data_IF_123628109728
#
_entry.id   IF_123628109728
#
_cell.length_a   1.000
_cell.length_b   1.000
_cell.length_c   1.000
_cell.angle_alpha   90.00
_cell.angle_beta   90.00
_cell.angle_gamma   90.00
#
_symmetry.space_group_name_H-M   'P 1'
#
loop_
_entity.id
_entity.type
_entity.pdbx_description
1 polymer ?
#
# COMPACT_ATOMS: atom_id res chain seq x y z
N UNK A 1 -38.60 -4.58 -48.18
CA UNK A 1 -38.92 -3.17 -47.63
C UNK A 1 -38.93 -2.01 -47.46
N UNK A 2 -37.43 -1.88 -47.65
CA UNK A 2 -36.83 -0.30 -47.88
C UNK A 2 -37.52 0.05 -49.10
N UNK A 3 -37.64 0.13 -49.74
CA UNK A 3 -38.14 0.61 -51.04
C UNK A 3 -39.69 1.03 -50.78
N UNK A 4 -40.83 0.67 -50.02
CA UNK A 4 -42.33 0.85 -49.53
C UNK A 4 -41.65 2.35 -48.80
N UNK A 5 -41.16 2.48 -47.73
CA UNK A 5 -40.76 3.50 -46.94
C UNK A 5 -40.53 4.75 -47.86
N UNK A 6 -39.41 4.61 -48.80
CA UNK A 6 -39.40 5.99 -49.31
C UNK A 6 -40.03 6.47 -49.94
N UNK A 7 -41.12 5.52 -50.38
CA UNK A 7 -42.32 6.40 -51.30
C UNK A 7 -43.12 7.16 -50.82
N UNK A 8 -43.46 6.67 -49.37
CA UNK A 8 -44.65 7.49 -48.61
C UNK A 8 -43.95 8.40 -47.84
N UNK A 9 -42.72 8.45 -47.39
CA UNK A 9 -41.88 9.59 -47.34
C UNK A 9 -41.96 10.87 -47.81
N UNK A 10 -41.54 10.72 -49.76
CA UNK A 10 -41.86 11.89 -50.44
C UNK A 10 -43.11 12.41 -50.50
N UNK A 11 -44.02 11.72 -50.30
CA UNK A 11 -45.57 11.83 -50.31
C UNK A 11 -46.02 12.94 -49.26
N UNK A 12 -45.68 13.13 -48.24
CA UNK A 12 -45.42 14.25 -46.74
C UNK A 12 -44.07 15.24 -47.28
N UNK A 13 -44.81 16.47 -46.95
CA UNK A 13 -44.19 17.44 -48.14
C UNK A 13 -42.87 17.58 -47.25
N UNK A 14 -41.63 17.96 -48.39
CA UNK A 14 -40.22 17.66 -47.90
C UNK A 14 -39.19 19.21 -46.61
N UNK A 15 -40.39 19.63 -46.02
CA UNK A 15 -40.48 20.65 -44.74
C UNK A 15 -40.37 19.58 -43.68
N UNK A 16 -41.08 18.67 -43.14
CA UNK A 16 -40.98 17.76 -42.47
C UNK A 16 -39.58 16.58 -42.12
N UNK A 17 -39.74 16.54 -43.38
CA UNK A 17 -38.03 15.51 -43.61
C UNK A 17 -36.92 16.08 -43.43
N UNK A 18 -36.82 16.94 -44.03
CA UNK A 18 -35.38 18.04 -43.64
C UNK A 18 -35.48 18.13 -42.49
N UNK A 19 -36.44 18.90 -41.77
CA UNK A 19 -36.51 18.69 -40.29
C UNK A 19 -35.80 17.69 -39.09
N UNK A 20 -36.71 16.58 -39.74
CA UNK A 20 -36.44 15.24 -39.00
C UNK A 20 -34.67 15.01 -39.24
N UNK A 21 -33.86 14.97 -40.13
CA UNK A 21 -32.78 15.06 -40.24
C UNK A 21 -31.97 16.08 -39.88
N UNK A 22 -32.24 16.82 -39.78
CA UNK A 22 -31.27 17.84 -38.91
C UNK A 22 -31.40 17.69 -37.51
N UNK A 23 -32.81 17.25 -37.14
CA UNK A 23 -32.92 17.05 -35.26
C UNK A 23 -31.58 15.45 -35.16
N UNK A 24 -31.89 15.03 -36.10
CA UNK A 24 -31.07 13.94 -35.76
C UNK A 24 -29.66 13.54 -35.74
N UNK A 25 -29.34 14.83 -36.82
CA UNK A 25 -27.48 14.98 -36.80
C UNK A 25 -27.05 16.11 -35.37
N UNK A 26 -28.19 16.81 -35.44
CA UNK A 26 -27.74 17.94 -33.91
C UNK A 26 -27.48 17.14 -32.48
N UNK A 27 -28.42 15.80 -32.35
CA UNK A 27 -28.64 15.03 -31.48
C UNK A 27 -27.35 14.66 -31.48
N UNK A 28 -26.62 13.72 -32.76
CA UNK A 28 -25.51 12.80 -32.60
C UNK A 28 -24.34 14.29 -32.69
N UNK A 29 -24.02 14.95 -33.20
CA UNK A 29 -23.38 15.97 -32.96
C UNK A 29 -23.23 15.88 -31.18
N UNK A 30 -24.27 16.53 -30.52
CA UNK A 30 -24.69 16.53 -29.05
C UNK A 30 -23.73 15.54 -28.43
N UNK A 31 -23.89 14.78 -29.06
CA UNK A 31 -23.55 12.79 -28.35
C UNK A 31 -22.03 13.04 -28.38
N UNK A 32 -21.36 12.78 -29.51
CA UNK A 32 -20.36 13.02 -29.94
C UNK A 32 -19.46 13.99 -29.41
N UNK A 33 -20.21 15.53 -29.26
CA UNK A 33 -19.14 16.26 -27.88
C UNK A 33 -19.00 15.72 -26.48
N UNK A 34 -20.16 15.50 -25.69
CA UNK A 34 -20.40 14.41 -24.58
C UNK A 34 -19.34 13.72 -24.25
N UNK A 35 -19.65 12.84 -25.54
CA UNK A 35 -18.35 11.34 -25.48
C UNK A 35 -17.03 12.02 -25.64
N UNK A 36 -16.61 12.99 -26.40
CA UNK A 36 -15.04 13.54 -26.36
C UNK A 36 -14.28 13.95 -24.87
N UNK A 37 -15.76 15.22 -23.69
CA UNK A 37 -15.50 14.84 -22.54
C UNK A 37 -15.44 14.25 -21.53
N UNK A 38 -15.90 13.01 -21.85
CA UNK A 38 -16.18 11.49 -20.61
C UNK A 38 -14.59 10.78 -21.48
N UNK A 39 -14.50 11.30 -23.00
CA UNK A 39 -13.26 10.26 -23.00
C UNK A 39 -11.80 10.87 -22.29
N UNK A 40 -11.85 11.81 -22.68
CA UNK A 40 -10.79 12.81 -21.61
C UNK A 40 -10.75 13.42 -20.02
N UNK A 41 -12.10 13.19 -19.68
CA UNK A 41 -12.14 13.03 -18.34
C UNK A 41 -11.96 11.70 -17.49
N UNK A 42 -12.02 10.80 -18.28
CA UNK A 42 -11.94 8.84 -17.94
C UNK A 42 -10.74 8.41 -17.98
N UNK A 43 -9.46 9.85 -18.80
CA UNK A 43 -8.40 9.19 -17.99
C UNK A 43 -7.76 8.69 -16.98
N UNK A 44 -6.85 7.18 -16.54
CA UNK A 44 -6.30 6.81 -15.67
C UNK A 44 -7.80 6.31 -14.54
N UNK A 45 -8.98 6.77 -14.86
CA UNK A 45 -10.08 6.78 -13.91
C UNK A 45 -11.12 5.24 -14.89
N UNK A 46 -10.70 4.34 -15.66
CA UNK A 46 -10.93 3.07 -15.60
C UNK A 46 -10.13 1.96 -15.34
N UNK A 47 -11.16 0.74 -15.55
CA UNK A 47 -10.37 -0.48 -15.32
C UNK A 47 -10.02 -0.96 -16.31
N UNK A 48 -10.36 -0.86 -17.14
CA UNK A 48 -9.75 -1.39 -18.86
C UNK A 48 -9.72 -0.55 -19.34
N UNK A 49 -8.55 -0.10 -19.90
CA UNK A 49 -8.36 0.70 -21.15
C UNK A 49 -8.93 0.64 -22.64
N UNK A 50 -8.89 -0.58 -22.90
CA UNK A 50 -9.48 -1.08 -24.08
C UNK A 50 -11.00 -0.12 -24.08
N UNK A 51 -11.83 0.17 -23.09
CA UNK A 51 -13.04 0.56 -23.08
C UNK A 51 -12.90 1.89 -23.53
N UNK A 52 -11.90 2.63 -23.33
CA UNK A 52 -11.62 4.48 -23.66
C UNK A 52 -11.16 4.11 -25.39
N UNK A 53 -10.16 3.59 -25.87
CA UNK A 53 -10.11 2.76 -27.25
C UNK A 53 -11.28 2.69 -27.35
N UNK A 54 -12.57 1.58 -27.45
CA UNK A 54 -13.40 1.87 -28.04
C UNK A 54 -14.31 3.01 -28.21
N UNK A 55 -14.04 3.74 -27.23
CA UNK A 55 -15.29 5.12 -27.15
C UNK A 55 -14.37 6.05 -27.58
N UNK A 56 -13.21 5.88 -28.15
CA UNK A 56 -12.03 6.52 -29.29
C UNK A 56 -12.41 6.73 -30.54
N UNK A 57 -12.61 4.96 -31.12
CA UNK A 57 -12.96 4.55 -31.89
C UNK A 57 -14.51 5.01 -32.73
N UNK A 58 -15.06 4.65 -31.61
CA UNK A 58 -16.82 5.58 -31.75
C UNK A 58 -17.15 6.68 -32.36
N UNK A 59 -16.31 7.63 -31.13
CA UNK A 59 -16.55 9.38 -31.72
C UNK A 59 -15.40 9.47 -33.29
N UNK A 60 -14.93 8.84 -33.34
CA UNK A 60 -13.99 9.16 -35.23
C UNK A 60 -15.30 8.19 -36.20
N UNK A 61 -16.08 7.29 -35.96
CA UNK A 61 -16.74 6.99 -36.89
C UNK A 61 -18.28 7.71 -36.50
N UNK A 62 -18.86 8.63 -35.54
CA UNK A 62 -19.55 9.45 -35.53
C UNK A 62 -18.83 11.00 -36.23
N UNK A 63 -17.98 11.10 -35.83
CA UNK A 63 -17.80 12.35 -36.42
C UNK A 63 -17.50 12.17 -38.56
N UNK A 64 -17.38 10.99 -38.69
CA UNK A 64 -17.48 10.79 -40.17
C UNK A 64 -18.71 10.56 -40.25
N UNK A 65 -19.49 10.11 -40.06
CA UNK A 65 -21.01 10.14 -40.54
C UNK A 65 -21.00 11.51 -40.15
N UNK A 66 -20.94 12.48 -39.63
CA UNK A 66 -21.22 13.63 -39.34
C UNK A 66 -20.98 14.92 -40.66
N UNK A 67 -19.84 14.36 -41.28
CA UNK A 67 -19.27 14.92 -42.36
C UNK A 67 -19.23 14.58 -43.84
N UNK A 68 -20.60 13.72 -43.61
CA UNK A 68 -21.41 13.05 -44.91
C UNK A 68 -21.51 14.08 -45.51
N UNK A 69 -22.00 14.09 -46.70
CA UNK A 69 -23.23 14.54 -47.43
C UNK A 69 -25.07 14.81 -46.33
N UNK A 70 -25.60 15.42 -46.52
CA UNK A 70 -26.59 15.19 -46.08
C UNK A 70 -27.64 14.05 -47.09
N UNK A 71 -26.90 14.43 -48.61
CA UNK A 71 -28.07 12.82 -48.78
C UNK A 71 -27.47 11.68 -48.70
N UNK A 72 -26.15 11.44 -48.47
CA UNK A 72 -25.40 10.32 -48.11
C UNK A 72 -25.86 9.77 -47.14
N UNK A 73 -26.53 10.81 -45.70
CA UNK A 73 -27.41 10.90 -44.24
C UNK A 73 -28.50 10.14 -44.55
N UNK A 74 -29.07 10.53 -45.65
CA UNK A 74 -30.70 10.30 -45.87
C UNK A 74 -30.26 8.86 -45.98
N UNK A 75 -29.98 8.28 -47.20
CA UNK A 75 -29.53 6.64 -47.32
C UNK A 75 -29.21 5.65 -46.15
N UNK A 76 -28.05 6.16 -45.34
CA UNK A 76 -26.71 5.46 -44.57
C UNK A 76 -27.46 5.58 -42.98
N UNK A 77 -28.15 6.58 -42.46
CA UNK A 77 -29.22 6.77 -41.37
C UNK A 77 -27.64 7.44 -40.65
N UNK A 78 -28.17 8.04 -39.56
CA UNK A 78 -27.14 8.11 -38.44
C UNK A 78 -27.53 7.15 -36.78
N UNK A 79 -28.44 6.18 -37.17
CA UNK A 79 -29.15 5.31 -36.15
C UNK A 79 -27.75 4.67 -35.71
N UNK A 80 -27.29 4.15 -36.16
CA UNK A 80 -26.29 2.89 -36.23
C UNK A 80 -25.07 3.24 -35.38
N UNK A 81 -24.30 4.54 -35.87
CA UNK A 81 -23.68 5.18 -34.90
C UNK A 81 -24.01 6.03 -34.25
N UNK A 82 -25.16 6.47 -33.38
CA UNK A 82 -25.48 6.64 -32.21
C UNK A 82 -25.49 6.02 -31.30
N UNK A 83 -26.30 4.52 -31.37
CA UNK A 83 -26.27 3.33 -30.69
C UNK A 83 -25.03 3.00 -30.50
N UNK A 84 -23.75 2.73 -31.29
CA UNK A 84 -22.64 2.64 -31.14
C UNK A 84 -21.61 3.23 -30.27
N UNK A 85 -22.01 4.78 -30.09
CA UNK A 85 -21.35 5.31 -29.54
C UNK A 85 -22.15 5.48 -28.31
N UNK A 86 -23.54 5.49 -28.05
CA UNK A 86 -24.30 4.89 -26.47
C UNK A 86 -23.63 4.08 -25.99
N UNK A 87 -23.46 3.08 -26.41
CA UNK A 87 -22.95 1.66 -25.67
C UNK A 87 -21.64 1.73 -25.39
N UNK A 88 -20.83 2.43 -26.26
CA UNK A 88 -19.12 2.72 -26.09
C UNK A 88 -19.23 3.36 -24.74
N UNK A 89 -20.13 4.60 -24.36
CA UNK A 89 -20.34 5.89 -23.54
C UNK A 89 -20.11 4.86 -22.33
N UNK A 90 -21.73 4.38 -22.60
CA UNK A 90 -22.12 3.27 -21.09
C UNK A 90 -20.97 2.38 -20.59
N UNK A 91 -19.92 1.83 -21.83
CA UNK A 91 -19.06 0.86 -21.18
C UNK A 91 -18.13 1.62 -20.74
N UNK A 92 -17.77 3.17 -20.97
CA UNK A 92 -16.56 3.62 -20.22
C UNK A 92 -17.03 4.57 -18.68
N UNK A 93 -18.33 4.83 -18.29
CA UNK A 93 -18.90 5.20 -17.30
C UNK A 93 -19.14 3.89 -16.39
N UNK A 94 -19.36 2.73 -16.53
CA UNK A 94 -19.83 1.67 -16.41
C UNK A 94 -18.25 1.30 -15.48
N UNK A 95 -17.06 1.30 -16.13
CA UNK A 95 -15.77 0.86 -16.29
C UNK A 95 -15.20 1.93 -14.84
N UNK A 96 -15.82 3.49 -15.40
CA UNK A 96 -15.41 4.51 -13.95
C UNK A 96 -16.01 4.18 -12.82
N UNK A 97 -17.39 3.70 -12.95
CA UNK A 97 -17.73 3.10 -11.62
C UNK A 97 -16.90 2.05 -11.11
N UNK A 98 -16.52 1.01 -11.29
CA UNK A 98 -16.26 -0.16 -10.85
C UNK A 98 -14.87 0.39 -10.48
N UNK A 99 -13.93 1.10 -11.08
CA UNK A 99 -12.78 1.72 -10.60
C UNK A 99 -13.04 2.55 -9.26
N UNK A 100 -13.88 3.48 -9.44
CA UNK A 100 -14.15 3.93 -7.97
C UNK A 100 -14.45 3.17 -7.10
N UNK A 101 -15.23 2.15 -7.21
CA UNK A 101 -15.50 1.23 -6.31
C UNK A 101 -14.39 0.60 -5.67
N UNK A 102 -13.24 0.23 -6.77
CA UNK A 102 -12.24 -0.03 -6.42
C UNK A 102 -10.98 0.45 -5.27
N UNK A 103 -11.27 1.67 -5.79
CA UNK A 103 -10.44 2.40 -4.77
C UNK A 103 -11.10 2.50 -3.55
N UNK A 104 -12.07 2.71 -3.56
CA UNK A 104 -12.96 2.08 -2.17
C UNK A 104 -12.58 1.02 -1.34
N UNK A 105 -12.92 0.00 -1.31
CA UNK A 105 -12.45 -1.15 -1.21
C UNK A 105 -10.92 -1.07 -1.25
N UNK A 106 -9.46 -0.99 -1.64
CA UNK A 106 -8.48 -0.32 -1.77
C UNK A 106 -8.64 0.43 -0.41
N UNK A 107 -9.01 1.53 0.04
CA UNK A 107 -8.69 2.35 1.17
C UNK A 107 -9.68 1.83 1.97
N UNK A 108 -10.79 0.78 2.28
CA UNK A 108 -11.33 0.23 3.48
C UNK A 108 -10.09 -1.12 3.76
N UNK A 109 -9.39 -1.92 2.71
CA UNK A 109 -8.00 -2.70 2.89
C UNK A 109 -7.08 -1.92 3.66
N UNK A 110 -6.97 -0.95 3.66
CA UNK A 110 -5.92 0.08 4.08
C UNK A 110 -6.13 0.30 5.26
N UNK A 111 -7.57 0.77 5.45
CA UNK A 111 -7.67 1.05 6.96
C UNK A 111 -8.04 -0.17 7.92
N UNK A 112 -8.32 -1.21 7.61
CA UNK A 112 -8.22 -2.24 8.42
C UNK A 112 -6.98 -2.84 8.69
N UNK A 113 -5.63 -2.72 8.10
CA UNK A 113 -4.67 -2.86 8.73
C UNK A 113 -4.32 -2.06 9.60
N UNK A 114 -4.54 -0.70 9.09
CA UNK A 114 -3.99 0.68 10.18
C UNK A 114 -4.60 0.07 11.68
N UNK A 115 -5.75 -0.47 11.56
CA UNK A 115 -6.65 -0.90 12.90
C UNK A 115 -6.12 -1.93 13.44
N UNK A 116 -5.84 -3.05 13.08
CA UNK A 116 -5.06 -4.54 13.14
C UNK A 116 -3.53 -3.49 13.80
N UNK A 117 -3.28 -2.76 13.34
CA UNK A 117 -2.27 -1.87 14.13
C UNK A 117 -2.27 -1.07 15.48
N UNK A 118 -3.19 -0.38 15.33
CA UNK A 118 -4.14 0.23 16.84
C UNK A 118 -4.51 -0.36 17.47
N UNK A 119 -4.81 -1.10 17.46
CA UNK A 119 -5.75 -2.53 18.35
C UNK A 119 -4.64 -3.32 19.21
N UNK A 120 -3.79 -3.48 18.11
CA UNK A 120 -2.09 -4.21 18.89
C UNK A 120 -1.99 -3.40 19.86
N UNK A 121 -1.43 -2.44 19.92
CA UNK A 121 -0.61 -0.84 20.21
C UNK A 121 -1.68 -0.61 21.77
N UNK A 122 -3.08 -0.46 21.45
CA UNK A 122 -3.65 -0.38 22.75
C UNK A 122 -4.08 -1.31 23.54
N UNK A 123 -3.70 -2.89 23.09
CA UNK A 123 -3.65 -3.66 23.98
C UNK A 123 -2.69 -3.58 24.62
N UNK A 124 -1.47 -3.76 24.00
CA UNK A 124 -0.07 -3.84 24.30
C UNK A 124 0.43 -3.13 25.50
N UNK A 125 -0.38 -1.85 25.52
CA UNK A 125 -0.21 -0.56 26.43
C UNK A 125 -0.86 -0.32 27.44
N UNK A 126 -1.67 -1.39 28.05
CA UNK A 126 -2.86 -1.76 29.23
C UNK A 126 -2.17 -1.61 30.26
N UNK A 127 -2.03 -0.54 30.98
CA UNK A 127 -1.55 -1.06 32.11
C UNK A 127 -0.24 -0.26 32.44
N UNK A 128 0.70 -0.46 31.25
CA UNK A 128 2.08 -0.10 31.37
C UNK A 128 2.40 1.40 31.32
N UNK A 129 1.24 1.94 32.35
CA UNK A 129 1.79 3.30 32.44
C UNK A 129 1.60 4.72 31.68
N UNK A 130 1.27 4.70 30.26
CA UNK A 130 1.18 5.56 29.37
C UNK A 130 -0.04 6.32 29.68
N UNK A 131 -0.34 7.66 29.32
CA UNK A 131 -1.56 8.64 30.26
C UNK A 131 -2.48 8.18 29.51
N UNK A 132 -3.92 8.03 30.20
CA UNK A 132 -4.62 7.70 29.76
C UNK A 132 -5.59 8.90 29.08
N UNK A 133 -4.69 10.07 28.46
CA UNK A 133 -5.72 10.69 27.70
C UNK A 133 -4.98 10.52 26.39
N UNK A 134 -3.33 9.90 26.27
CA UNK A 134 -3.18 9.61 24.38
C UNK A 134 -4.21 8.15 24.68
N UNK A 135 -4.01 7.00 25.45
CA UNK A 135 -5.19 5.93 25.14
C UNK A 135 -6.65 6.28 24.67
N UNK A 136 -6.80 7.71 25.41
CA UNK A 136 -8.11 7.72 24.85
C UNK A 136 -8.93 8.61 23.51
N UNK A 137 -7.39 9.17 23.02
CA UNK A 137 -7.74 9.34 21.56
C UNK A 137 -7.31 8.38 20.55
N UNK A 138 -6.54 7.67 20.98
CA UNK A 138 -6.77 6.36 19.93
C UNK A 138 -8.16 5.31 19.88
N UNK A 139 -9.22 5.54 21.03
CA UNK A 139 -9.98 4.96 21.14
C UNK A 139 -10.72 5.65 20.52
N UNK A 140 -11.06 7.16 20.68
CA UNK A 140 -11.88 7.56 20.02
C UNK A 140 -11.74 7.65 18.24
N UNK A 141 -9.84 7.83 17.62
CA UNK A 141 -10.09 7.19 16.25
C UNK A 141 -10.66 6.52 16.09
N UNK A 142 -10.55 4.81 16.60
CA UNK A 142 -10.69 3.92 16.76
C UNK A 142 -12.94 3.73 16.36
N UNK A 143 -13.87 4.50 16.87
CA UNK A 143 -14.34 4.89 17.07
C UNK A 143 -14.97 5.06 16.04
N UNK A 144 -14.59 6.69 15.64
CA UNK A 144 -14.93 7.26 14.11
C UNK A 144 -14.23 6.58 13.11
N UNK A 145 -13.88 5.72 12.92
CA UNK A 145 -13.21 4.72 11.75
C UNK A 145 -14.40 3.79 11.72
N UNK A 146 -14.83 3.09 12.74
CA UNK A 146 -15.91 1.66 12.47
C UNK A 146 -16.84 2.72 11.98
N UNK A 147 -17.64 4.20 12.68
CA UNK A 147 -18.41 4.46 11.71
C UNK A 147 -18.39 4.91 10.03
N UNK A 148 -16.92 5.33 9.82
CA UNK A 148 -16.27 5.74 8.31
C UNK A 148 -16.62 3.97 7.60
N UNK A 149 -16.24 2.74 8.18
CA UNK A 149 -16.05 1.89 7.43
C UNK A 149 -17.65 1.37 6.98
N UNK A 150 -18.25 1.32 7.86
CA UNK A 150 -19.92 0.95 7.51
C UNK A 150 -20.51 1.95 6.91
N UNK A 151 -20.63 3.21 6.71
CA UNK A 151 -20.37 4.22 6.02
C UNK A 151 -19.95 3.75 3.86
N UNK A 152 -18.91 4.02 4.16
CA UNK A 152 -18.09 3.06 2.95
C UNK A 152 -18.85 2.30 2.37
N UNK A 153 -19.04 1.22 3.13
CA UNK A 153 -20.18 -0.17 2.73
C UNK A 153 -21.10 -0.09 2.11
N UNK A 154 -21.89 0.92 2.84
CA UNK A 154 -23.17 1.13 2.31
C UNK A 154 -22.94 2.09 1.16
N UNK A 155 -22.25 2.51 0.44
CA UNK A 155 -21.80 3.74 -0.90
C UNK A 155 -21.02 2.85 -1.91
N UNK A 156 -20.82 1.59 -1.51
CA UNK A 156 -20.13 0.28 -2.71
C UNK A 156 -21.61 0.48 -3.73
N UNK A 157 -22.80 0.50 -3.02
CA UNK A 157 -23.51 0.42 -4.00
C UNK A 157 -23.95 1.37 -5.03
N UNK A 158 -23.45 2.49 -4.84
CA UNK A 158 -24.00 3.77 -5.50
C UNK A 158 -23.17 3.49 -7.13
N UNK A 159 -23.83 4.25 -7.78
CA UNK A 159 -23.00 4.66 -9.19
C UNK A 159 -22.96 5.77 -9.41
N UNK A 160 -22.42 7.05 -8.11
CA UNK A 160 -22.33 7.80 -8.59
C UNK A 160 -21.02 8.52 -7.98
N UNK A 161 -20.08 8.86 -8.96
CA UNK A 161 -18.67 8.72 -9.02
C UNK A 161 -18.02 9.66 -7.95
N UNK A 162 -18.77 10.92 -7.46
CA UNK A 162 -18.79 11.68 -7.02
C UNK A 162 -18.74 11.22 -5.27
N UNK A 163 -20.18 10.45 -4.62
CA UNK A 163 -19.99 9.57 -3.39
C UNK A 163 -18.87 8.48 -3.29
N UNK A 164 -18.53 7.68 -4.19
CA UNK A 164 -17.69 6.89 -4.22
C UNK A 164 -16.39 7.43 -3.75
N UNK A 165 -15.77 8.60 -4.49
CA UNK A 165 -14.57 9.06 -4.43
C UNK A 165 -14.33 9.74 -3.03
N UNK A 166 -15.45 10.94 -2.67
CA UNK A 166 -15.74 10.93 -0.98
C UNK A 166 -15.48 10.21 -0.41
N UNK A 167 -16.21 8.90 -0.12
CA UNK A 167 -15.79 7.49 0.59
C UNK A 167 -14.51 7.25 0.66
N UNK A 168 -13.93 7.23 -0.37
CA UNK A 168 -11.99 6.71 -0.44
C UNK A 168 -12.06 7.86 0.35
N UNK A 169 -11.84 9.07 -0.20
CA UNK A 169 -11.07 9.69 0.85
C UNK A 169 -11.08 10.09 1.99
N UNK A 170 -12.56 10.08 2.59
CA UNK A 170 -12.96 9.84 4.07
C UNK A 170 -12.33 8.79 4.93
N UNK A 171 -12.20 7.42 4.16
CA UNK A 171 -11.22 6.13 4.60
C UNK A 171 -9.66 6.88 4.94
N UNK A 172 -9.54 7.27 4.09
CA UNK A 172 -7.74 7.52 3.49
C UNK A 172 -7.51 8.70 5.00
N UNK A 173 -8.45 9.73 5.22
CA UNK A 173 -8.21 10.58 6.41
C UNK A 173 -8.94 9.98 7.54
N UNK A 174 -9.48 8.75 7.68
CA UNK A 174 -9.83 8.00 9.16
C UNK A 174 -8.41 7.32 9.49
N UNK A 175 -7.74 6.46 8.57
CA UNK A 175 -6.88 5.64 8.51
C UNK A 175 -5.61 6.91 8.55
N UNK A 176 -5.55 8.21 8.35
CA UNK A 176 -4.61 8.84 8.84
C UNK A 176 -4.62 9.31 10.64
N UNK A 177 -5.70 9.82 10.65
CA UNK A 177 -6.23 9.90 11.71
C UNK A 177 -5.65 8.80 13.31
N UNK A 178 -6.00 7.89 12.72
CA UNK A 178 -5.96 6.59 13.53
C UNK A 178 -3.99 6.27 13.58
N UNK A 179 -4.09 6.04 12.22
CA UNK A 179 -2.01 5.90 12.20
C UNK A 179 -0.89 7.15 13.19
N UNK A 180 -1.63 8.64 13.31
CA UNK A 180 -1.33 9.36 13.88
C UNK A 180 -1.23 9.34 15.45
N UNK A 181 -2.61 8.75 15.83
CA UNK A 181 -2.76 8.76 17.20
C UNK A 181 -2.17 7.25 17.49
N UNK A 182 -1.50 5.90 16.86
CA UNK A 182 -0.79 4.72 17.09
C UNK A 182 0.13 5.17 17.53
N UNK A 183 1.08 6.25 16.85
CA UNK A 183 2.53 6.57 16.80
C UNK A 183 2.48 7.16 17.65
N UNK A 184 1.43 8.51 18.28
CA UNK A 184 1.64 8.97 19.34
C UNK A 184 1.66 8.04 20.81
N UNK A 185 0.52 6.87 20.71
CA UNK A 185 0.34 6.32 21.89
C UNK A 185 2.23 5.66 21.92
N UNK A 186 2.17 4.74 21.09
CA UNK A 186 3.71 4.06 20.51
C UNK A 186 5.07 4.85 21.14
N UNK A 187 4.93 6.44 20.90
CA UNK A 187 6.00 6.89 21.36
C UNK A 187 6.10 7.38 23.01
N UNK A 188 4.64 7.40 23.26
CA UNK A 188 4.75 7.92 24.97
C UNK A 188 4.89 6.45 25.51
N UNK A 189 4.70 5.10 25.20
CA UNK A 189 5.23 3.94 25.46
C UNK A 189 6.51 3.88 25.54
N UNK A 190 7.03 4.40 24.26
CA UNK A 190 8.90 4.22 24.39
C UNK A 190 9.23 4.94 24.89
N UNK A 191 8.90 6.01 25.45
CA UNK A 191 9.22 7.32 26.49
C UNK A 191 9.80 6.18 27.64
N UNK A 192 8.72 5.31 27.85
CA UNK A 192 8.44 4.96 29.46
C UNK A 192 9.23 3.85 29.61
N UNK A 193 9.59 3.21 28.34
CA UNK A 193 10.24 1.75 28.41
C UNK A 193 11.31 1.60 27.85
N UNK A 194 12.26 2.40 26.84
CA UNK A 194 13.28 2.32 26.47
C UNK A 194 13.65 3.59 25.93
N UNK A 195 14.35 3.83 27.25
CA UNK A 195 15.04 4.91 27.79
C UNK A 195 16.20 5.59 26.54
N UNK A 196 17.09 4.66 26.00
CA UNK A 196 17.81 4.96 25.08
C UNK A 196 17.50 5.17 23.58
N UNK A 197 18.11 6.42 22.85
CA UNK A 197 17.29 7.16 21.85
C UNK A 197 17.51 6.46 20.55
N UNK A 198 18.33 4.90 20.60
CA UNK A 198 18.78 4.04 19.19
C UNK A 198 17.64 3.14 19.91
N UNK A 199 16.91 3.12 21.01
CA UNK A 199 16.17 2.15 21.04
C UNK A 199 14.30 2.41 20.90
N UNK A 200 13.46 1.20 20.64
CA UNK A 200 12.41 1.69 19.98
C UNK A 200 11.33 0.67 20.74
N UNK A 201 10.45 0.85 21.50
CA UNK A 201 9.54 -0.32 22.09
C UNK A 201 8.76 -0.75 20.55
N UNK A 202 8.53 -2.04 20.62
CA UNK A 202 7.73 -2.46 19.87
C UNK A 202 7.01 -3.73 20.65
N UNK A 203 5.71 -3.87 20.62
CA UNK A 203 4.57 -4.91 21.36
C UNK A 203 4.93 -6.29 20.92
N UNK A 204 5.58 -6.20 19.78
CA UNK A 204 6.32 -7.94 18.95
C UNK A 204 7.63 -8.23 19.16
N UNK A 205 8.37 -7.38 20.17
CA UNK A 205 9.73 -7.44 20.24
C UNK A 205 9.84 -9.01 21.24
N UNK A 206 10.38 -9.94 21.22
CA UNK A 206 10.53 -10.96 22.01
C UNK A 206 9.17 -11.80 21.77
N UNK A 207 7.80 -11.80 20.85
CA UNK A 207 7.09 -12.00 20.72
C UNK A 207 6.38 -12.85 19.03
N UNK A 208 7.64 -12.40 18.55
CA UNK A 208 7.45 -12.63 17.19
C UNK A 208 7.03 -14.25 16.69
N UNK A 209 5.85 -14.86 16.06
CA UNK A 209 5.85 -15.84 16.24
C UNK A 209 6.50 -16.93 15.54
N UNK A 210 6.66 -18.38 15.95
CA UNK A 210 7.86 -19.00 15.10
C UNK A 210 7.33 -19.12 13.52
N UNK A 211 6.08 -18.90 12.86
CA UNK A 211 5.26 -19.22 11.18
C UNK A 211 6.23 -17.71 10.61
N UNK A 212 6.58 -16.47 11.34
CA UNK A 212 7.21 -15.62 10.97
C UNK A 212 8.84 -15.77 11.06
N UNK A 213 9.49 -16.56 11.68
CA UNK A 213 10.59 -17.15 12.21
C UNK A 213 11.20 -18.00 11.11
N UNK A 214 12.79 -17.86 10.86
CA UNK A 214 13.27 -18.79 10.39
C UNK A 214 14.84 -19.51 10.36
N UNK A 215 15.26 -20.84 10.72
CA UNK A 215 16.02 -21.22 10.91
C UNK A 215 17.15 -20.58 10.29
N UNK A 216 18.34 -20.17 10.79
CA UNK A 216 19.53 -19.97 10.15
C UNK A 216 20.14 -21.49 9.66
N UNK A 217 20.39 -21.70 8.42
CA UNK A 217 20.65 -22.77 7.56
C UNK A 217 22.36 -23.57 8.38
N UNK A 218 23.08 -22.53 8.32
CA UNK A 218 24.68 -22.94 9.35
C UNK A 218 24.46 -22.92 10.49
N UNK A 219 23.33 -22.39 11.55
CA UNK A 219 24.06 -22.16 12.88
C UNK A 219 22.60 -22.82 13.34
N UNK A 220 22.44 -24.20 13.66
CA UNK A 220 20.50 -24.41 14.56
C UNK A 220 20.56 -24.05 15.29
N UNK A 221 19.55 -24.16 15.62
CA UNK A 221 18.61 -23.45 16.99
C UNK A 221 18.62 -21.77 16.84
N UNK A 222 19.51 -21.06 15.84
CA UNK A 222 19.09 -20.01 15.44
C UNK A 222 18.33 -19.46 14.65
N UNK A 223 17.31 -18.09 15.09
CA UNK A 223 16.28 -18.10 14.15
C UNK A 223 16.49 -16.38 13.83
N UNK A 224 16.22 -16.32 12.43
CA UNK A 224 15.78 -14.75 12.17
C UNK A 224 14.55 -14.77 11.38
N UNK A 225 13.88 -13.06 11.62
CA UNK A 225 12.86 -13.03 10.72
C UNK A 225 12.44 -13.53 9.34
N UNK A 226 11.57 -14.49 8.73
CA UNK A 226 11.89 -14.99 7.58
C UNK A 226 12.02 -14.23 6.56
N UNK A 227 11.28 -13.35 6.39
CA UNK A 227 11.85 -12.19 4.96
C UNK A 227 13.18 -11.42 5.26
N UNK A 228 14.25 -11.39 6.26
CA UNK A 228 15.53 -11.07 5.91
C UNK A 228 16.45 -11.88 6.29
N UNK A 229 16.10 -13.13 6.39
CA UNK A 229 17.07 -14.65 6.06
C UNK A 229 17.56 -14.58 4.77
N UNK A 230 17.25 -14.63 3.72
CA UNK A 230 17.78 -14.31 2.24
C UNK A 230 18.71 -14.05 2.13
N UNK A 231 18.56 -12.36 2.49
CA UNK A 231 20.28 -11.43 2.58
C UNK A 231 21.05 -11.52 3.73
N UNK A 232 20.58 -12.76 4.77
CA UNK A 232 21.80 -13.37 5.65
C UNK A 232 22.46 -14.62 4.91
N UNK A 233 21.67 -15.21 4.38
CA UNK A 233 22.28 -16.32 3.19
C UNK A 233 23.41 -15.72 2.33
N UNK A 234 22.67 -14.58 1.82
CA UNK A 234 23.56 -14.10 0.54
C UNK A 234 25.16 -13.28 1.81
N UNK A 235 25.05 -12.93 2.40
CA UNK A 235 26.27 -12.24 3.20
C UNK A 235 27.11 -13.76 3.80
N UNK A 236 26.03 -14.38 4.19
CA UNK A 236 27.43 -15.96 4.33
C UNK A 236 27.85 -16.28 3.49
N UNK A 237 26.95 -16.78 2.19
CA UNK A 237 28.27 -17.06 1.13
C UNK A 237 29.03 -16.17 0.46
N UNK A 238 29.32 -14.62 0.54
CA UNK A 238 30.09 -13.65 0.27
C UNK A 238 31.05 -13.93 1.16
N UNK A 239 30.78 -13.91 2.74
CA UNK A 239 31.96 -14.26 3.42
C UNK A 239 32.69 -15.72 3.64
N UNK A 240 31.82 -16.71 3.43
CA UNK A 240 32.51 -17.62 2.96
C UNK A 240 33.61 -17.80 1.90
N UNK A 241 33.54 -17.29 0.71
CA UNK A 241 34.12 -16.65 -0.71
C UNK A 241 35.70 -16.14 0.11
N UNK A 242 35.27 -15.06 1.23
CA UNK A 242 36.74 -14.55 1.82
C UNK A 242 37.32 -14.99 2.55
N UNK A 243 36.51 -16.17 3.54
CA UNK A 243 37.22 -16.57 4.78
C UNK A 243 37.11 -17.87 5.02
N UNK A 244 36.85 -18.84 3.97
CA UNK A 244 36.69 -19.97 3.78
C UNK A 244 35.60 -20.70 4.88
N UNK A 245 34.70 -19.95 5.99
CA UNK A 245 34.20 -20.57 6.72
C UNK A 245 33.05 -19.90 6.55
N UNK A 246 31.71 -20.04 7.52
CA UNK A 246 30.41 -19.86 7.50
C UNK A 246 31.01 -18.17 8.99
N UNK A 247 29.67 -17.59 8.55
CA UNK A 247 29.50 -16.58 9.29
C UNK A 247 28.91 -17.28 10.92
N UNK A 248 29.76 -16.90 12.12
CA UNK A 248 29.42 -17.51 13.76
C UNK A 248 28.22 -16.84 14.00
N UNK A 249 27.66 -17.23 14.19
CA UNK A 249 26.03 -17.10 15.16
C UNK A 249 25.94 -17.26 16.28
N UNK A 250 26.47 -16.03 17.27
CA UNK A 250 26.49 -16.38 18.82
C UNK A 250 25.12 -16.16 19.15
N UNK A 251 24.61 -15.30 18.79
CA UNK A 251 23.05 -14.88 19.19
C UNK A 251 22.11 -14.36 17.72
N UNK A 252 20.61 -14.53 18.06
CA UNK A 252 19.95 -14.07 16.86
C UNK A 252 18.44 -13.73 17.66
N UNK A 253 17.69 -14.24 16.83
CA UNK A 253 15.74 -14.10 17.76
C UNK A 253 16.19 -14.54 19.19
N UNK A 254 15.43 -13.32 20.29
CA UNK A 254 15.71 -13.41 22.03
C UNK A 254 13.67 -13.66 22.09
N UNK A 255 13.66 -14.50 22.71
CA UNK A 255 12.22 -13.82 23.39
C UNK A 255 12.32 -13.03 24.25
N UNK A 256 11.00 -12.81 24.66
CA UNK A 256 11.01 -11.60 25.63
C UNK A 256 11.21 -12.28 26.95
N UNK A 257 10.97 -13.21 27.84
CA UNK A 257 11.77 -14.24 28.74
C UNK A 257 13.13 -14.41 28.39
N UNK A 258 13.92 -14.16 27.55
CA UNK A 258 15.05 -14.30 27.49
C UNK A 258 15.71 -13.04 27.73
N UNK A 259 15.41 -11.85 27.09
CA UNK A 259 15.57 -10.61 26.91
C UNK A 259 15.47 -9.99 28.81
N UNK A 260 14.42 -10.32 28.99
CA UNK A 260 13.74 -9.80 30.54
C UNK A 260 15.08 -10.66 31.58
N UNK A 261 15.47 -11.65 31.22
CA UNK A 261 16.44 -12.57 31.98
C UNK A 261 18.14 -12.03 31.73
N UNK A 262 18.16 -11.40 30.82
CA UNK A 262 19.64 -10.56 30.73
C UNK A 262 19.72 -9.41 30.60
N UNK A 263 18.31 -8.29 30.97
CA UNK A 263 18.61 -7.44 31.41
C UNK A 263 18.78 -6.53 32.58
N UNK A 264 19.75 -5.74 32.44
CA UNK A 264 19.84 -5.17 34.32
C UNK A 264 19.93 -3.72 33.75
N UNK A 265 18.94 -3.26 34.63
CA UNK A 265 18.56 -1.52 34.73
C UNK A 265 20.27 -1.00 35.17
N UNK A 266 21.46 -1.19 35.76
CA UNK A 266 22.28 -0.75 36.31
C UNK A 266 23.00 -0.92 35.23
N UNK A 267 23.10 -1.98 33.93
CA UNK A 267 23.78 -2.05 32.72
C UNK A 267 23.23 -1.74 31.64
N UNK A 268 24.40 -0.80 30.42
CA UNK A 268 23.49 -0.54 29.44
C UNK A 268 23.52 -1.62 28.05
N UNK A 269 24.20 -2.68 28.55
CA UNK A 269 24.65 -3.74 27.47
C UNK A 269 23.15 -4.11 26.86
N UNK A 270 22.26 -5.10 27.43
CA UNK A 270 20.87 -5.65 27.34
C UNK A 270 20.18 -4.36 27.17
N UNK A 271 19.61 -4.18 26.11
CA UNK A 271 17.97 -3.43 25.93
C UNK A 271 17.17 -4.05 27.20
N UNK A 272 15.85 -2.73 27.67
CA UNK A 272 14.58 -3.09 28.35
C UNK A 272 13.63 -4.00 27.32
N UNK A 273 13.43 -5.09 27.50
CA UNK A 273 12.07 -6.05 27.14
C UNK A 273 11.01 -5.03 26.20
N UNK A 274 11.19 -5.31 25.12
CA UNK A 274 10.31 -5.01 24.21
C UNK A 274 11.16 -4.10 23.20
N UNK A 275 12.38 -3.68 23.83
CA UNK A 275 13.54 -2.52 23.08
C UNK A 275 14.19 -3.01 22.47
N UNK A 276 14.37 -4.42 21.48
CA UNK A 276 15.71 -5.13 21.28
C UNK A 276 15.38 -5.85 20.18
N UNK A 277 15.73 -5.57 19.06
CA UNK A 277 15.97 -5.76 17.31
C UNK A 277 16.12 -7.58 17.06
N UNK A 278 16.58 -7.59 18.41
CA UNK A 278 16.96 -9.01 18.41
C UNK A 278 14.97 -10.07 18.79
N UNK A 279 14.79 -9.01 19.36
CA UNK A 279 13.50 -9.73 19.98
C UNK A 279 12.44 -9.46 18.82
N UNK A 280 13.17 -8.99 17.70
CA UNK A 280 12.08 -8.57 16.57
C UNK A 280 12.62 -9.42 14.83
N UNK A 281 13.80 -10.41 15.42
CA UNK A 281 14.64 -11.57 14.39
C UNK A 281 15.46 -10.68 13.89
N UNK A 282 15.65 -9.49 13.93
CA UNK A 282 16.37 -8.04 12.70
C UNK A 282 17.66 -8.19 13.16
N UNK A 283 18.22 -8.65 14.41
CA UNK A 283 19.62 -8.76 14.92
C UNK A 283 20.10 -9.89 15.00
N UNK A 284 21.44 -10.12 15.07
CA UNK A 284 22.51 -11.05 14.79
C UNK A 284 23.93 -10.60 15.75
N UNK A 285 24.41 -11.66 16.65
CA UNK A 285 25.48 -11.20 17.06
C UNK A 285 26.30 -11.94 16.21
N UNK A 286 27.47 -11.83 16.28
CA UNK A 286 28.41 -12.48 15.05
C UNK A 286 30.20 -12.36 16.18
N UNK A 287 30.15 -14.35 15.54
CA UNK A 287 31.58 -14.05 16.04
C UNK A 287 32.82 -14.65 15.31
N UNK A 288 33.68 -14.86 15.53
CA UNK A 288 34.88 -15.73 14.76
C UNK A 288 35.36 -14.40 14.45
N UNK A 289 35.68 -14.05 15.08
CA UNK A 289 36.38 -12.85 14.52
C UNK A 289 36.10 -11.29 14.72
N UNK A 290 34.67 -11.55 14.34
CA UNK A 290 34.15 -10.04 14.57
C UNK A 290 33.79 -9.35 15.94
N UNK A 291 34.01 -10.34 16.85
CA UNK A 291 33.77 -9.50 18.31
C UNK A 291 35.32 -8.49 18.50
N UNK A 292 35.63 -8.49 17.85
CA UNK A 292 37.10 -7.43 18.12
C UNK A 292 36.51 -6.22 16.71
N UNK A 293 36.95 -4.94 17.17
CA UNK A 293 37.30 -3.87 15.83
C UNK A 293 38.85 -4.32 15.47
N UNK A 294 38.51 -3.62 14.30
CA UNK A 294 39.60 -3.66 13.14
C UNK A 294 40.30 -4.90 12.80
N UNK A 295 38.87 -6.32 13.27
CA UNK A 295 40.03 -7.19 12.54
C UNK A 295 39.75 -7.37 11.01
N UNK A 296 40.12 -8.07 10.10
CA UNK A 296 40.00 -8.67 8.91
C UNK A 296 38.31 -8.95 8.58
N UNK A 297 37.13 -9.79 9.85
CA UNK A 297 36.35 -10.17 9.10
C UNK A 297 35.32 -8.99 9.93
N UNK A 298 35.69 -7.99 10.82
CA UNK A 298 34.80 -6.78 11.17
C UNK A 298 35.27 -6.07 10.16
N UNK A 299 36.44 -5.31 9.30
CA UNK A 299 36.48 -4.39 8.46
C UNK A 299 35.22 -5.17 7.15
N UNK A 300 35.56 -6.23 7.46
CA UNK A 300 34.99 -6.94 5.57
C UNK A 300 33.51 -6.67 5.81
N UNK A 301 32.74 -7.33 6.52
CA UNK A 301 31.86 -6.89 7.30
C UNK A 301 31.40 -5.39 6.98
N UNK A 302 31.82 -4.62 7.04
CA UNK A 302 31.67 -3.42 7.38
C UNK A 302 31.56 -2.81 6.21
N UNK A 303 32.49 -3.31 5.12
CA UNK A 303 32.44 -2.96 3.90
C UNK A 303 31.45 -3.10 3.14
N UNK A 304 30.54 -4.78 3.22
CA UNK A 304 30.24 -5.63 2.04
C UNK A 304 28.84 -5.80 2.89
N UNK A 305 28.30 -5.62 4.32
CA UNK A 305 27.09 -5.96 4.90
C UNK A 305 26.10 -5.02 4.04
N UNK A 306 26.06 -4.52 4.24
CA UNK A 306 25.06 -3.48 3.72
C UNK A 306 24.39 -4.30 2.50
N UNK A 307 25.32 -4.36 1.16
CA UNK A 307 25.08 -4.96 0.05
C UNK A 307 23.75 -6.08 0.36
N UNK A 308 23.86 -6.24 1.68
CA UNK A 308 23.01 -7.60 1.60
C UNK A 308 21.99 -7.37 2.73
N UNK A 309 21.54 -5.86 2.98
CA UNK A 309 20.86 -5.86 3.45
C UNK A 309 20.47 -5.60 5.13
N UNK A 310 22.31 -5.93 5.50
CA UNK A 310 23.12 -5.80 7.02
C UNK A 310 23.95 -4.82 6.98
N UNK A 311 23.46 -4.35 8.32
CA UNK A 311 24.41 -3.01 8.85
C UNK A 311 25.14 -2.97 10.20
N UNK A 312 25.99 -2.30 10.41
CA UNK A 312 26.75 -2.09 11.97
C UNK A 312 26.01 -1.00 12.48
N UNK A 313 25.15 -0.97 13.47
CA UNK A 313 24.34 0.39 13.90
C UNK A 313 25.10 1.46 14.71
N UNK A 314 25.04 2.83 14.44
CA UNK A 314 26.03 4.05 15.30
C UNK A 314 26.37 3.65 16.70
N UNK A 315 24.90 3.10 16.97
CA UNK A 315 25.26 2.67 18.52
C UNK A 315 26.08 2.25 19.41
N UNK A 316 26.81 0.61 18.19
CA UNK A 316 27.21 -0.18 18.41
C UNK A 316 28.78 -0.13 18.25
N UNK A 317 28.83 1.17 17.15
CA UNK A 317 30.22 1.90 16.54
C UNK A 317 31.44 2.34 17.68
N UNK A 318 32.27 2.36 17.40
CA UNK A 318 33.57 2.53 18.18
C UNK A 318 33.11 4.46 18.67
N UNK A 319 32.84 4.27 19.97
CA UNK A 319 32.40 5.85 20.44
C UNK A 319 31.15 6.16 20.16
N UNK A 320 30.61 4.94 20.01
CA UNK A 320 28.57 4.92 20.23
C UNK A 320 28.57 4.50 21.88
N UNK A 321 27.00 4.87 21.91
CA UNK A 321 26.48 4.02 23.40
C UNK A 321 27.01 2.66 23.80
N UNK A 322 27.07 2.15 23.08
CA UNK A 322 27.21 0.94 23.67
C UNK A 322 28.35 0.01 22.43
N UNK A 323 29.22 -0.03 22.25
CA UNK A 323 30.78 -0.48 21.46
C UNK A 323 30.09 -1.84 21.17
N UNK A 324 29.40 -2.78 20.35
CA UNK A 324 29.37 -4.08 20.37
C UNK A 324 29.82 -4.21 18.95
N UNK A 325 30.75 -4.84 18.42
CA UNK A 325 31.65 -5.47 17.44
C UNK A 325 31.05 -6.10 16.70
N UNK A 326 30.27 -6.97 17.21
CA UNK A 326 29.85 -8.18 17.06
C UNK A 326 27.85 -8.22 16.79
N UNK A 327 27.17 -6.76 16.95
CA UNK A 327 26.22 -6.47 16.74
C UNK A 327 25.62 -6.11 15.41
N UNK A 328 25.18 -6.72 15.03
CA UNK A 328 24.36 -6.55 13.28
C UNK A 328 23.40 -6.62 13.05
N UNK A 329 22.53 -5.36 12.72
CA UNK A 329 21.18 -5.63 12.20
C UNK A 329 21.00 -5.64 10.88
N UNK A 330 19.36 -5.96 10.48
CA UNK A 330 18.69 -5.46 9.48
C UNK A 330 18.76 -4.30 8.90
N UNK A 331 18.56 -3.89 7.70
CA UNK A 331 18.55 -2.32 7.56
C UNK A 331 16.82 -2.41 7.40
N UNK A 332 15.87 -2.70 7.67
CA UNK A 332 14.45 -3.13 8.31
C UNK A 332 13.94 -2.87 9.70
N UNK A 333 15.49 -3.31 10.55
CA UNK A 333 15.31 -2.68 11.79
C UNK A 333 15.29 -0.98 11.65
N UNK A 334 15.46 -0.52 10.99
CA UNK A 334 15.56 1.10 10.54
C UNK A 334 14.10 1.60 10.51
N UNK A 335 13.61 0.57 9.10
CA UNK A 335 12.23 0.97 8.55
C UNK A 335 11.16 0.99 9.07
N UNK A 336 10.75 0.73 10.24
CA UNK A 336 9.86 0.56 11.07
C UNK A 336 9.92 1.52 12.08
N UNK A 337 10.79 2.40 12.38
CA UNK A 337 10.43 3.14 13.32
C UNK A 337 10.14 4.90 12.30
#
# INVERSE_FOLDING_TARGET
MIIVTLVVVLAMGGGGFAWFVVAETDDLATQTAAAEELLATSEGKVTEQSTRAGLSAQIAEARSVLDESVLTRLTTGTGDARESLEAATDAVEASMVEFARGRVTEARDSLAAAQARAEKIYQATEGQGVDDAVRARLQAALDTMAAADTAADTTLSSEDLAELARAADELGTNRSVVTVATEALSDAQDAITCPAPDQAWDPDSGKVPSSALAEIPWAPTHFVRADVLPGLIELDAAYREAFGEHLTINSSYRTYESQASLYDPSSPIAAPPGCSNHGLGLAVDIGGGVETFDTEQYTWLKQNAETYGWTHPDFAEPGGRVPEPWHWESVLARAGL
#
